data_IF_488925307290
#
_entry.id   IF_488925307290
#
_cell.length_a   1.000
_cell.length_b   1.000
_cell.length_c   1.000
_cell.angle_alpha   90.00
_cell.angle_beta   90.00
_cell.angle_gamma   90.00
#
_symmetry.space_group_name_H-M   'P 1'
#
loop_
_entity.id
_entity.type
_entity.pdbx_description
1 polymer ?
#
# COMPACT_ATOMS: atom_id res chain seq x y z
N UNK A 1 -22.39 -4.86 0.17
CA UNK A 1 -22.85 -3.22 0.10
C UNK A 1 -21.35 -2.52 -0.56
N UNK A 2 -21.28 -1.94 -1.60
CA UNK A 2 -20.08 -1.30 -2.15
C UNK A 2 -20.69 0.37 -2.17
N UNK A 3 -19.35 0.65 -1.37
CA UNK A 3 -18.91 2.34 -1.37
C UNK A 3 -17.91 2.95 -2.00
N UNK A 4 -17.72 4.14 -1.86
CA UNK A 4 -16.92 4.90 -2.81
C UNK A 4 -17.33 6.55 -2.85
N UNK A 5 -15.88 7.15 -2.77
CA UNK A 5 -15.72 8.36 -2.69
C UNK A 5 -14.36 8.99 -3.56
N UNK A 6 -14.35 10.09 -3.83
CA UNK A 6 -13.42 10.83 -4.27
C UNK A 6 -12.93 11.47 -3.11
N UNK A 7 -11.17 11.30 -3.38
CA UNK A 7 -10.52 12.52 -2.62
C UNK A 7 -9.11 12.69 -3.75
N UNK A 8 -9.62 14.10 -3.74
CA UNK A 8 -8.25 14.98 -3.84
C UNK A 8 -7.91 15.60 -2.89
N UNK A 9 -5.99 15.76 -3.23
CA UNK A 9 -5.50 16.49 -2.66
C UNK A 9 -4.27 17.34 -3.06
N UNK A 10 -4.86 18.37 -2.55
CA UNK A 10 -4.04 19.65 -3.24
C UNK A 10 -4.85 20.54 -4.37
N UNK A 11 -3.85 20.58 -5.60
CA UNK A 11 -4.95 20.81 -7.19
C UNK A 11 -4.48 19.34 -7.81
N UNK A 12 -3.73 18.38 -7.30
CA UNK A 12 -4.04 17.03 -8.08
C UNK A 12 -5.02 16.54 -8.39
N UNK A 13 -4.99 15.17 -8.82
CA UNK A 13 -6.46 14.82 -9.55
C UNK A 13 -7.06 13.55 -8.88
N UNK A 14 -8.30 13.14 -9.01
CA UNK A 14 -8.69 12.69 -8.08
C UNK A 14 -8.56 11.42 -7.90
N UNK A 15 -8.67 10.94 -6.88
CA UNK A 15 -8.45 9.28 -6.41
C UNK A 15 -9.74 8.75 -6.05
N UNK A 16 -10.25 7.87 -6.74
CA UNK A 16 -11.32 6.98 -6.36
C UNK A 16 -10.82 6.32 -5.27
N UNK A 17 -11.62 6.01 -4.47
CA UNK A 17 -11.29 4.91 -3.06
C UNK A 17 -12.72 4.36 -3.37
N UNK A 18 -12.50 3.19 -3.18
CA UNK A 18 -13.85 1.82 -3.15
C UNK A 18 -13.66 1.07 -2.62
N UNK A 19 -14.49 0.50 -1.97
CA UNK A 19 -14.63 -1.00 -1.10
C UNK A 19 -16.02 -1.71 -0.91
N UNK A 20 -15.86 -3.03 -0.79
CA UNK A 20 -16.83 -3.58 -0.55
C UNK A 20 -17.09 -4.46 0.19
N UNK A 21 -17.86 -4.70 1.55
CA UNK A 21 -18.05 -4.86 2.64
C UNK A 21 -19.20 -5.57 3.15
N UNK A 22 -19.63 -6.85 3.46
CA UNK A 22 -21.38 -7.32 3.80
C UNK A 22 -21.65 -6.24 5.37
N UNK A 23 -22.40 -5.80 5.48
CA UNK A 23 -23.41 -5.68 6.71
C UNK A 23 -23.24 -6.31 7.65
N UNK A 24 -23.03 -5.97 8.86
CA UNK A 24 -22.70 -7.07 9.96
C UNK A 24 -23.96 -6.29 10.64
N UNK A 25 -24.39 -7.40 11.16
CA UNK A 25 -25.49 -6.93 12.56
C UNK A 25 -25.30 -6.11 13.87
N UNK A 26 -24.06 -6.31 14.26
CA UNK A 26 -23.23 -6.15 15.58
C UNK A 26 -22.37 -4.88 15.34
N UNK A 27 -22.47 -4.17 14.56
CA UNK A 27 -21.80 -2.87 14.47
C UNK A 27 -22.74 -1.67 14.23
N UNK A 28 -22.73 -1.27 14.51
CA UNK A 28 -24.17 0.24 15.00
C UNK A 28 -23.65 1.56 15.94
N UNK A 29 -24.41 2.44 15.66
CA UNK A 29 -23.62 3.62 16.43
C UNK A 29 -24.63 3.98 17.11
N UNK A 30 -24.77 4.93 18.36
CA UNK A 30 -25.30 5.60 19.17
C UNK A 30 -25.90 6.47 18.80
N UNK A 31 -25.25 7.41 18.12
CA UNK A 31 -25.04 8.30 16.92
C UNK A 31 -26.41 8.22 15.52
N UNK A 32 -26.47 7.20 15.35
CA UNK A 32 -27.49 6.52 14.44
C UNK A 32 -27.77 5.25 14.60
N UNK A 33 -28.76 5.17 15.57
CA UNK A 33 -29.41 4.19 15.72
C UNK A 33 -30.72 3.70 14.98
N UNK A 34 -30.70 2.60 14.66
CA UNK A 34 -31.37 1.39 13.81
C UNK A 34 -30.31 1.28 12.57
N UNK A 35 -29.49 1.97 12.35
CA UNK A 35 -28.20 1.52 11.35
C UNK A 35 -27.28 0.66 11.81
N UNK A 36 -27.47 -0.42 10.46
CA UNK A 36 -26.17 -1.52 10.87
C UNK A 36 -25.04 -0.39 9.64
N UNK A 37 -23.60 -0.79 10.21
CA UNK A 37 -22.55 -0.46 9.41
C UNK A 37 -21.81 -2.12 8.84
N UNK A 38 -21.47 -1.42 8.03
CA UNK A 38 -19.84 -2.79 7.40
C UNK A 38 -18.76 -2.82 8.37
N UNK A 39 -17.83 -3.45 7.97
CA UNK A 39 -16.40 -3.25 8.63
C UNK A 39 -15.56 -2.50 7.81
N UNK A 40 -14.85 -1.25 8.21
CA UNK A 40 -13.88 -0.19 7.73
C UNK A 40 -13.14 -0.88 6.56
N UNK A 41 -13.33 -0.13 5.61
CA UNK A 41 -12.08 -0.01 4.72
C UNK A 41 -10.90 0.83 5.01
N UNK A 42 -9.76 0.89 4.91
CA UNK A 42 -8.75 1.17 5.50
C UNK A 42 -8.20 1.54 4.24
N UNK A 43 -7.72 2.53 4.37
CA UNK A 43 -7.36 3.61 3.13
C UNK A 43 -5.76 4.26 4.00
N UNK A 44 -4.66 4.23 2.88
CA UNK A 44 -3.41 5.41 3.55
C UNK A 44 -3.00 5.71 2.91
N UNK A 45 -2.76 7.06 2.89
CA UNK A 45 -1.92 8.27 1.92
C UNK A 45 -1.05 8.71 2.86
N UNK A 46 0.00 8.25 1.83
CA UNK A 46 1.45 9.41 2.31
C UNK A 46 1.53 11.08 2.11
N UNK A 47 1.07 11.71 2.85
CA UNK A 47 1.38 13.38 2.44
C UNK A 47 3.03 13.80 3.33
N UNK A 48 3.25 14.61 2.17
CA UNK A 48 4.49 15.10 2.09
C UNK A 48 4.77 15.81 3.01
N UNK A 49 6.42 16.52 3.45
CA UNK A 49 6.14 18.12 4.62
C UNK A 49 5.45 19.27 3.97
N UNK A 50 4.73 19.84 4.92
CA UNK A 50 4.09 20.73 4.70
C UNK A 50 2.83 21.05 4.70
N UNK A 51 2.25 22.49 4.44
CA UNK A 51 0.74 22.18 4.42
C UNK A 51 -0.11 22.15 3.19
N UNK A 52 -1.36 20.47 3.53
CA UNK A 52 -1.68 20.25 2.42
C UNK A 52 -3.32 20.32 2.66
N UNK A 53 -4.04 20.07 1.58
CA UNK A 53 -5.38 20.38 1.93
C UNK A 53 -6.12 18.60 1.41
N UNK A 54 -7.61 18.27 1.92
CA UNK A 54 -7.73 16.93 1.15
C UNK A 54 -9.66 17.49 1.41
N UNK A 55 -10.16 17.71 -0.17
CA UNK A 55 -11.04 17.15 -0.29
C UNK A 55 -12.10 16.09 -0.19
N UNK A 56 -13.12 15.29 0.32
CA UNK A 56 -13.37 14.40 0.09
C UNK A 56 -15.01 14.90 -0.02
N UNK A 57 -15.47 14.14 -1.48
CA UNK A 57 -16.90 14.22 -2.84
C UNK A 57 -17.51 12.72 -2.44
N UNK A 58 -18.58 12.89 -2.50
CA UNK A 58 -19.00 11.56 -2.78
C UNK A 58 -19.45 11.64 -4.32
N UNK A 59 -19.49 10.37 -4.49
CA UNK A 59 -19.50 9.77 -6.16
C UNK A 59 -21.10 9.78 -6.32
N UNK A 60 -21.72 10.13 -7.23
CA UNK A 60 -22.65 10.62 -7.60
C UNK A 60 -23.77 9.00 -8.52
N UNK A 61 -22.92 8.16 -8.24
CA UNK A 61 -23.31 6.78 -8.67
C UNK A 61 -23.80 5.84 -6.93
N UNK A 62 -23.13 6.15 -6.04
CA UNK A 62 -23.08 5.04 -5.11
C UNK A 62 -24.45 5.63 -4.06
N UNK A 63 -25.48 4.67 -3.85
CA UNK A 63 -26.77 4.70 -3.54
C UNK A 63 -26.57 4.64 -1.76
N UNK A 64 -25.48 4.66 -1.01
CA UNK A 64 -25.71 4.24 0.18
C UNK A 64 -24.58 5.13 0.71
N UNK A 65 -24.93 6.20 1.93
CA UNK A 65 -24.43 6.89 2.76
C UNK A 65 -23.02 6.23 3.48
N UNK A 66 -21.76 7.26 3.42
CA UNK A 66 -20.35 6.92 3.64
C UNK A 66 -19.65 7.38 5.01
N UNK A 67 -19.62 6.67 6.22
CA UNK A 67 -19.14 6.97 7.20
C UNK A 67 -17.88 6.74 7.36
N UNK A 68 -17.24 8.10 7.46
CA UNK A 68 -15.62 8.74 6.90
C UNK A 68 -14.74 8.63 8.63
N UNK A 69 -14.12 8.42 9.01
CA UNK A 69 -12.64 8.30 10.02
C UNK A 69 -11.54 8.69 9.43
N UNK A 70 -10.73 10.07 9.36
CA UNK A 70 -9.72 10.37 9.26
C UNK A 70 -8.79 10.49 10.19
N UNK A 71 -7.63 9.57 10.37
CA UNK A 71 -5.99 9.60 11.20
C UNK A 71 -5.32 10.48 10.79
N UNK A 72 -4.69 10.75 11.31
CA UNK A 72 -2.93 11.46 11.20
C UNK A 72 -2.37 10.28 12.38
N UNK A 73 -0.86 10.15 11.23
CA UNK A 73 0.29 9.23 11.87
C UNK A 73 1.29 9.73 11.31
N UNK A 74 2.13 9.79 12.27
CA UNK A 74 3.54 10.24 11.45
C UNK A 74 3.67 8.88 11.10
N UNK A 75 4.76 8.86 10.49
CA UNK A 75 5.76 7.52 9.79
C UNK A 75 6.71 7.24 10.64
N UNK A 76 6.46 5.80 11.82
CA UNK A 76 7.55 5.34 12.20
C UNK A 76 8.89 5.76 11.84
N UNK A 77 9.87 5.78 12.30
CA UNK A 77 11.43 6.05 11.89
C UNK A 77 11.62 4.08 11.77
N UNK A 78 12.37 4.30 10.68
CA UNK A 78 13.07 2.41 10.53
C UNK A 78 13.64 2.10 12.08
N UNK A 79 13.18 0.56 12.31
CA UNK A 79 14.04 0.33 13.52
C UNK A 79 15.51 -0.70 12.38
N UNK A 80 17.04 -0.29 13.12
CA UNK A 80 17.83 -1.30 12.57
C UNK A 80 17.72 -3.11 12.58
N UNK A 81 16.42 -2.63 13.14
CA UNK A 81 16.86 -4.06 14.12
C UNK A 81 15.82 -5.35 13.26
N UNK A 82 15.84 -5.33 11.65
CA UNK A 82 14.68 -5.21 10.29
C UNK A 82 15.52 -5.91 9.66
N UNK A 83 14.71 -7.88 9.93
CA UNK A 83 14.95 -8.74 9.36
C UNK A 83 14.08 -8.96 7.90
N UNK A 84 15.16 -9.48 6.31
CA UNK A 84 14.40 -9.42 5.18
C UNK A 84 13.57 -10.86 5.50
N UNK A 85 12.42 -10.68 5.12
CA UNK A 85 11.37 -11.56 4.94
C UNK A 85 11.29 -11.90 4.07
N UNK A 86 11.57 -13.78 3.21
CA UNK A 86 11.76 -13.95 2.02
C UNK A 86 9.80 -14.58 1.27
N UNK A 87 9.59 -13.96 0.19
CA UNK A 87 8.13 -14.52 -0.34
C UNK A 87 8.27 -16.38 -0.21
N UNK A 88 7.39 -16.50 -0.03
CA UNK A 88 7.05 -18.00 -0.89
C UNK A 88 6.71 -18.65 -1.97
N UNK A 89 6.31 -17.65 -2.27
CA UNK A 89 6.08 -18.03 -4.28
C UNK A 89 6.84 -18.38 -5.04
N UNK A 90 8.16 -18.80 -4.36
CA UNK A 90 9.16 -19.23 -5.04
C UNK A 90 10.26 -18.37 -6.22
N UNK A 91 9.64 -17.13 -6.07
CA UNK A 91 9.89 -15.93 -7.14
C UNK A 91 11.48 -15.36 -6.90
N UNK A 92 12.65 -15.30 -7.80
CA UNK A 92 13.63 -14.64 -7.05
C UNK A 92 13.58 -13.53 -7.00
N UNK A 93 14.59 -12.60 -6.49
CA UNK A 93 14.50 -11.46 -6.00
C UNK A 93 15.05 -11.18 -6.92
N UNK A 94 15.20 -9.76 -7.25
CA UNK A 94 16.19 -9.04 -8.27
C UNK A 94 17.00 -7.96 -7.17
N UNK A 95 18.23 -7.31 -7.72
CA UNK A 95 19.52 -6.93 -6.64
C UNK A 95 19.06 -5.27 -7.36
N UNK A 96 18.79 -4.74 -6.31
CA UNK A 96 18.64 -3.12 -6.62
C UNK A 96 20.15 -2.20 -5.45
N UNK A 97 20.93 -1.86 -6.76
CA UNK A 97 22.04 -0.96 -6.36
C UNK A 97 21.73 0.20 -6.06
N UNK A 98 22.37 0.92 -4.63
CA UNK A 98 21.63 2.11 -4.02
C UNK A 98 23.55 2.43 -3.11
N UNK A 99 23.55 3.34 -4.09
CA UNK A 99 25.38 3.58 -3.79
C UNK A 99 25.85 2.06 -4.14
N UNK A 100 26.75 1.80 -2.72
CA UNK A 100 27.73 0.61 -3.06
C UNK A 100 27.12 -0.40 -2.51
N UNK A 101 25.49 -0.39 -1.61
CA UNK A 101 24.75 -1.59 -0.71
C UNK A 101 23.77 -2.07 -3.04
N UNK A 102 23.94 -3.28 -2.32
CA UNK A 102 23.07 -4.57 -3.08
C UNK A 102 21.71 -4.58 -1.85
N UNK A 103 20.67 -4.51 -2.95
CA UNK A 103 19.54 -4.45 -1.67
C UNK A 103 18.67 -5.21 -2.48
N UNK A 104 18.01 -6.83 -1.77
CA UNK A 104 16.77 -7.71 -2.91
C UNK A 104 15.51 -6.87 -2.87
N UNK A 105 14.90 -6.81 -3.80
CA UNK A 105 13.77 -6.69 -4.31
C UNK A 105 12.97 -7.79 -5.12
N UNK A 106 11.81 -8.13 -4.70
CA UNK A 106 10.67 -8.79 -5.81
C UNK A 106 9.98 -7.40 -6.52
N UNK A 107 10.58 -8.48 -7.56
CA UNK A 107 8.94 -7.83 -8.67
C UNK A 107 7.83 -8.53 -8.62
N UNK A 108 6.91 -7.46 -8.62
CA UNK A 108 5.45 -7.52 -8.76
C UNK A 108 4.95 -6.70 -9.93
N UNK A 109 3.63 -7.49 -10.50
CA UNK A 109 3.15 -6.76 -11.66
C UNK A 109 1.53 -6.61 -11.51
N UNK A 110 1.10 -6.27 -11.77
CA UNK A 110 -0.98 -6.01 -12.01
C UNK A 110 -1.39 -7.95 -11.84
N UNK A 111 -1.80 -8.14 -11.47
CA UNK A 111 -2.73 -9.49 -10.69
C UNK A 111 -1.64 -10.28 -10.65
N UNK A 112 -0.89 -10.49 -9.67
CA UNK A 112 0.49 -10.91 -9.29
C UNK A 112 -0.26 -10.93 -7.57
N UNK A 113 0.46 -11.55 -6.81
CA UNK A 113 0.46 -11.45 -5.01
C UNK A 113 1.48 -12.41 -4.80
N UNK A 114 2.70 -11.40 -4.35
CA UNK A 114 3.47 -11.44 -3.53
C UNK A 114 3.19 -12.33 -1.75
N UNK A 115 3.39 -13.02 -1.33
CA UNK A 115 3.21 -13.78 -0.10
C UNK A 115 3.99 -14.15 0.91
N UNK A 116 3.86 -13.77 1.67
CA UNK A 116 5.06 -13.85 3.27
C UNK A 116 4.01 -14.55 4.25
N UNK A 117 4.78 -15.48 4.71
CA UNK A 117 4.61 -16.12 6.38
C UNK A 117 5.20 -15.77 7.22
N UNK A 118 5.59 -14.96 7.75
CA UNK A 118 5.99 -14.63 8.85
C UNK A 118 6.18 -15.04 10.40
N UNK A 119 6.95 -15.82 10.89
CA UNK A 119 7.53 -16.19 11.68
C UNK A 119 7.94 -15.51 13.33
N UNK A 120 7.07 -15.22 14.57
CA UNK A 120 8.20 -14.89 15.50
C UNK A 120 8.21 -13.35 15.00
N UNK A 121 7.39 -12.26 14.23
CA UNK A 121 7.46 -11.13 14.08
C UNK A 121 6.14 -10.59 14.51
N UNK A 122 6.13 -9.18 14.81
CA UNK A 122 5.03 -8.32 15.59
C UNK A 122 4.76 -7.32 14.56
N UNK A 123 5.54 -7.33 13.42
CA UNK A 123 5.60 -6.05 12.60
C UNK A 123 6.12 -6.81 11.37
N UNK A 124 5.38 -6.20 10.22
CA UNK A 124 5.94 -6.50 8.61
C UNK A 124 6.02 -5.12 7.97
N UNK A 125 6.97 -4.67 7.63
CA UNK A 125 7.56 -3.54 6.48
C UNK A 125 7.21 -3.63 5.16
N UNK A 126 6.57 -2.92 4.06
CA UNK A 126 6.81 -3.66 2.96
C UNK A 126 7.45 -1.84 1.87
N UNK A 127 8.22 -2.23 1.87
CA UNK A 127 9.21 -1.24 0.96
C UNK A 127 8.80 -1.35 -0.26
N UNK A 128 8.54 0.00 -0.99
CA UNK A 128 7.70 -0.44 -2.68
C UNK A 128 8.53 0.87 -3.39
N UNK A 129 9.74 0.34 -4.40
CA UNK A 129 9.51 1.46 -5.22
C UNK A 129 8.77 1.31 -6.56
N UNK A 130 7.93 2.50 -7.47
CA UNK A 130 7.74 2.11 -8.75
C UNK A 130 8.70 1.58 -9.63
N UNK A 131 8.79 0.96 -10.53
CA UNK A 131 9.50 1.23 -11.82
C UNK A 131 9.48 1.52 -13.10
N UNK A 132 9.91 3.02 -13.00
CA UNK A 132 9.64 4.09 -14.00
C UNK A 132 10.49 3.50 -15.64
N UNK A 133 9.50 3.37 -16.26
CA UNK A 133 10.05 3.20 -17.98
C UNK A 133 9.64 4.08 -18.71
N UNK A 134 10.12 4.27 -20.28
CA UNK A 134 10.08 5.04 -21.49
C UNK A 134 8.90 5.52 -21.17
N UNK A 135 8.79 6.76 -21.42
CA UNK A 135 7.45 7.42 -21.80
C UNK A 135 6.76 7.88 -20.08
N UNK A 136 6.80 7.52 -19.29
CA UNK A 136 6.78 7.85 -17.88
C UNK A 136 7.13 9.54 -17.36
N UNK A 137 6.05 9.85 -16.83
CA UNK A 137 6.51 11.05 -16.13
C UNK A 137 7.81 10.67 -14.66
N UNK A 138 8.22 12.51 -14.57
CA UNK A 138 9.04 11.96 -13.64
C UNK A 138 8.71 11.73 -11.81
N UNK A 139 7.47 12.79 -12.36
CA UNK A 139 6.24 11.79 -10.92
C UNK A 139 5.36 10.46 -11.61
N UNK A 140 4.82 9.91 -10.62
CA UNK A 140 3.92 8.91 -10.66
C UNK A 140 3.18 8.40 -9.61
N UNK A 141 1.95 8.12 -9.39
CA UNK A 141 1.64 7.07 -8.25
C UNK A 141 1.44 6.01 -8.32
N UNK A 142 1.19 5.31 -7.48
CA UNK A 142 0.84 4.03 -7.54
C UNK A 142 -0.16 3.46 -6.08
N UNK A 143 -0.83 2.05 -6.59
CA UNK A 143 -1.29 1.69 -5.20
C UNK A 143 -0.98 0.29 -5.14
N UNK A 144 -0.92 -0.14 -3.81
CA UNK A 144 -0.38 -1.25 -3.24
C UNK A 144 -1.71 -1.95 -2.25
N UNK A 145 -2.18 -2.69 -2.19
CA UNK A 145 -2.68 -3.63 -1.51
C UNK A 145 -2.41 -4.92 -1.02
N UNK A 146 -2.66 -4.82 0.84
CA UNK A 146 -2.23 -5.61 1.84
C UNK A 146 -3.21 -6.20 2.13
N UNK A 147 -3.02 -8.01 1.84
CA UNK A 147 -3.91 -9.01 2.59
C UNK A 147 -3.14 -9.36 3.88
N UNK A 148 -4.62 -9.78 4.55
CA UNK A 148 -4.08 -10.79 5.15
C UNK A 148 -4.94 -12.09 5.26
N UNK A 149 -4.72 -12.86 4.85
CA UNK A 149 -5.38 -14.49 4.28
C UNK A 149 -5.94 -13.87 3.03
N UNK A 150 -7.49 -13.84 2.90
CA UNK A 150 -7.96 -13.29 1.93
C UNK A 150 -9.10 -12.10 2.34
N UNK A 151 -8.88 -11.56 3.45
CA UNK A 151 -9.34 -10.18 4.21
C UNK A 151 -7.95 -9.06 3.49
N UNK A 152 -8.66 -7.86 3.02
CA UNK A 152 -8.37 -6.69 3.00
C UNK A 152 -7.86 -6.34 4.12
N UNK A 153 -6.44 -6.41 4.70
CA UNK A 153 -5.86 -5.60 5.62
C UNK A 153 -5.72 -4.03 4.91
N UNK A 154 -5.89 -3.27 4.10
CA UNK A 154 -5.43 -1.61 3.88
C UNK A 154 -4.73 -2.26 2.56
N UNK A 155 -5.04 -1.09 1.18
CA UNK A 155 -4.95 0.06 0.36
C UNK A 155 -4.03 0.86 0.20
N UNK A 156 -3.27 1.06 0.22
CA UNK A 156 -2.37 1.83 0.02
C UNK A 156 -1.90 3.13 -0.83
N UNK A 157 -1.71 4.33 -1.26
CA UNK A 157 -1.61 4.91 -2.00
C UNK A 157 -0.33 5.61 -1.88
N UNK A 158 0.62 5.81 -2.98
CA UNK A 158 1.90 6.27 -3.12
C UNK A 158 2.04 7.27 -4.41
N UNK A 159 2.60 8.59 -3.81
CA UNK A 159 3.40 9.31 -5.38
C UNK A 159 4.74 9.19 -4.93
N UNK A 160 5.41 9.34 -5.82
CA UNK A 160 6.91 8.93 -6.22
C UNK A 160 7.73 9.48 -7.32
N UNK A 161 8.40 9.98 -7.09
CA UNK A 161 9.82 10.07 -8.39
C UNK A 161 10.76 9.19 -8.76
N UNK A 162 11.00 9.32 -10.23
CA UNK A 162 12.60 8.61 -10.24
C UNK A 162 13.94 8.92 -9.45
N UNK A 163 14.31 7.68 -8.79
CA UNK A 163 15.55 7.99 -8.23
C UNK A 163 16.84 7.91 -9.08
N UNK A 164 17.59 9.30 -8.45
CA UNK A 164 18.82 9.66 -9.54
C UNK A 164 19.69 8.73 -8.56
N UNK A 165 19.67 7.81 -7.66
CA UNK A 165 21.22 6.68 -6.99
C UNK A 165 20.98 5.14 -7.05
N UNK A 166 19.94 4.94 -7.72
CA UNK A 166 19.34 3.80 -7.50
C UNK A 166 19.40 2.98 -8.90
N UNK A 167 19.84 1.67 -9.07
CA UNK A 167 19.54 0.92 -10.33
C UNK A 167 18.79 -0.55 -10.18
N UNK A 168 18.53 -0.94 -11.28
CA UNK A 168 18.34 -2.46 -10.90
C UNK A 168 18.80 -3.41 -12.03
N UNK A 169 19.87 -4.01 -11.11
CA UNK A 169 21.20 -4.73 -11.64
C UNK A 169 21.18 -5.42 -12.86
N UNK A 170 19.59 -6.25 -13.05
CA UNK A 170 19.21 -7.20 -14.20
C UNK A 170 18.63 -6.56 -14.54
N UNK A 171 18.34 -5.25 -15.07
CA UNK A 171 17.39 -4.43 -15.81
C UNK A 171 17.78 -2.59 -16.17
N UNK A 172 18.76 -2.31 -16.37
CA UNK A 172 19.11 -1.03 -16.42
C UNK A 172 18.17 -0.07 -17.36
N UNK A 173 17.04 -0.75 -18.20
CA UNK A 173 16.00 0.53 -18.55
C UNK A 173 15.01 0.52 -17.51
N UNK A 174 15.05 0.17 -16.59
CA UNK A 174 14.21 0.71 -15.74
C UNK A 174 14.62 1.22 -14.81
N UNK A 175 14.56 2.76 -14.10
CA UNK A 175 15.04 3.57 -13.14
C UNK A 175 13.77 3.30 -11.88
N UNK A 176 14.37 2.57 -11.10
CA UNK A 176 13.25 2.84 -9.71
C UNK A 176 13.07 3.60 -9.13
N UNK A 177 11.53 4.50 -8.46
CA UNK A 177 11.43 5.09 -7.91
C UNK A 177 12.43 4.99 -6.62
N UNK A 178 12.16 6.53 -5.56
CA UNK A 178 12.23 7.00 -4.48
C UNK A 178 10.91 5.90 -3.69
N UNK A 179 11.83 5.31 -2.67
CA UNK A 179 10.75 3.81 -1.68
C UNK A 179 9.77 4.76 -1.09
N UNK A 180 8.93 3.80 -0.89
CA UNK A 180 7.83 4.29 -0.03
C UNK A 180 7.76 2.79 0.51
N UNK A 181 7.03 3.32 1.92
CA UNK A 181 7.04 2.01 2.82
C UNK A 181 5.41 2.31 2.86
N UNK A 182 4.93 0.74 3.50
CA UNK A 182 3.75 0.56 4.61
C UNK A 182 3.85 -0.24 6.06
N UNK A 183 3.35 -0.25 6.39
CA UNK A 183 3.30 -1.11 7.82
C UNK A 183 2.25 -1.87 8.19
N UNK A 184 2.50 -3.09 8.74
CA UNK A 184 1.25 -3.48 9.42
C UNK A 184 1.53 -4.22 10.64
N UNK A 185 1.29 -4.31 11.43
CA UNK A 185 1.21 -5.02 12.85
C UNK A 185 0.48 -6.41 12.67
N UNK A 186 1.57 -7.73 13.54
CA UNK A 186 0.82 -8.91 13.10
C UNK A 186 0.31 -8.99 13.90
N UNK A 187 -0.87 -10.40 14.08
CA UNK A 187 -1.41 -10.61 15.25
C UNK A 187 -0.45 -11.81 15.37
N UNK A 188 -0.74 -12.07 17.03
CA UNK A 188 -0.22 -13.70 17.43
C UNK A 188 -0.63 -14.59 16.99
N UNK A 189 -1.54 -15.12 16.39
CA UNK A 189 -1.74 -16.55 15.67
C UNK A 189 -1.09 -16.26 14.15
N UNK A 190 -1.12 -17.28 13.64
CA UNK A 190 -0.52 -17.60 12.29
C UNK A 190 -0.77 -16.94 11.09
N UNK A 191 -0.64 -16.45 10.06
CA UNK A 191 -1.28 -15.89 8.79
C UNK A 191 -0.19 -15.90 7.99
N UNK A 192 -1.03 -15.59 6.76
CA UNK A 192 -0.55 -15.48 5.40
C UNK A 192 -0.50 -14.05 5.25
N UNK A 193 0.14 -12.69 4.84
CA UNK A 193 0.58 -11.54 4.10
C UNK A 193 0.96 -11.65 2.92
N UNK A 194 -0.42 -11.02 2.49
CA UNK A 194 0.28 -10.75 0.51
C UNK A 194 -0.32 -9.27 0.56
N UNK A 195 0.79 -8.56 -0.56
CA UNK A 195 0.99 -7.53 -1.68
C UNK A 195 0.64 -7.73 -2.87
N UNK A 196 -0.52 -6.88 -3.31
CA UNK A 196 -0.70 -6.78 -4.56
C UNK A 196 -0.57 -5.18 -5.23
N UNK A 197 -1.07 -5.52 -6.54
CA UNK A 197 -0.35 -3.98 -7.11
C UNK A 197 -1.67 -4.23 -7.66
N UNK A 198 -2.35 -2.74 -7.48
CA UNK A 198 -3.33 -2.24 -8.40
C UNK A 198 -3.57 -1.99 -10.06
N UNK A 199 -1.99 -0.92 -10.29
CA UNK A 199 -2.16 -0.24 -11.52
C UNK A 199 -1.81 -1.01 -12.29
N UNK A 200 -2.50 -1.30 -13.40
CA UNK A 200 -2.63 -1.77 -14.81
C UNK A 200 -1.37 -1.47 -15.64
N UNK A 201 -0.26 -2.33 -16.04
CA UNK A 201 0.71 -1.68 -16.86
C UNK A 201 1.45 -0.95 -16.27
N UNK A 202 1.65 -1.02 -14.44
CA UNK A 202 2.71 -0.86 -13.89
C UNK A 202 3.29 -1.81 -13.34
N UNK A 203 4.80 -1.50 -12.76
CA UNK A 203 5.30 -2.59 -12.15
C UNK A 203 6.32 -2.07 -10.57
N UNK A 204 6.39 -2.68 -9.73
CA UNK A 204 6.55 -2.21 -8.88
C UNK A 204 7.68 -3.60 -7.93
N UNK A 205 8.84 -2.74 -7.04
CA UNK A 205 10.26 -4.07 -6.79
C UNK A 205 9.47 -3.83 -5.17
N UNK A 206 8.85 -4.46 -4.43
CA UNK A 206 8.62 -4.69 -3.35
C UNK A 206 9.73 -5.36 -2.43
N UNK A 207 10.07 -4.93 -1.37
CA UNK A 207 10.96 -5.52 -0.47
C UNK A 207 10.34 -5.87 1.18
N UNK A 208 9.85 -7.02 1.70
CA UNK A 208 9.62 -7.17 2.95
C UNK A 208 10.52 -7.28 3.56
N UNK A 209 10.37 -6.66 4.93
CA UNK A 209 10.80 -6.63 6.35
C UNK A 209 10.44 -6.48 7.16
N UNK A 210 11.07 -7.81 8.27
CA UNK A 210 10.38 -7.56 9.75
C UNK A 210 10.96 -7.48 11.01
N UNK A 211 10.28 -6.75 12.07
CA UNK A 211 10.85 -6.76 13.13
C UNK A 211 10.65 -7.85 14.50
N UNK A 212 11.45 -8.22 15.30
CA UNK A 212 10.87 -9.10 16.24
C UNK A 212 10.73 -8.59 17.60
#
# INVERSE_FOLDING_TARGET
MRFAYNLIIDNGDSIIISHSAAKIKNITSSKHPGHGFTLPGKYFINIPKGNHWFKIEPIPKVDVPVVLRVRVKGFEKGDEHRQFVQAVTGIKPKNLIIGEKSVRYYELKHGERLQFEPKKLYKLTFLSRLAFVNGMSNYENYQIRVWKDEIIYGTYFFSTEKSEDSIIKEDKKVIPGKWRSCEINLSKSKHTYSVELLDKGKKVFVRCLGNQ
#
